data_IF_789145004686
#
_entry.id   IF_789145004686
#
_cell.length_a   1.000
_cell.length_b   1.000
_cell.length_c   1.000
_cell.angle_alpha   90.00
_cell.angle_beta   90.00
_cell.angle_gamma   90.00
#
_symmetry.space_group_name_H-M   'P 1'
#
loop_
_entity.id
_entity.type
_entity.pdbx_description
1 polymer ?
#
# COMPACT_ATOMS: atom_id res chain seq x y z
N UNK A 1 -25.64 13.34 2.35
CA UNK A 1 -25.01 11.95 2.76
C UNK A 1 -24.00 12.05 2.36
N UNK A 2 -23.24 12.56 1.58
CA UNK A 2 -21.30 12.38 1.22
C UNK A 2 -20.41 13.32 2.44
N UNK A 3 -20.98 14.19 3.03
CA UNK A 3 -20.35 15.00 4.60
C UNK A 3 -20.18 13.62 5.11
N UNK A 4 -21.48 13.17 5.82
CA UNK A 4 -21.44 11.49 6.69
C UNK A 4 -20.81 10.21 6.53
N UNK A 5 -20.43 10.08 5.19
CA UNK A 5 -19.69 9.25 4.70
C UNK A 5 -18.08 9.26 4.62
N UNK A 6 -18.16 10.89 4.62
CA UNK A 6 -16.40 10.98 4.77
C UNK A 6 -16.08 10.78 6.26
N UNK A 7 -17.27 11.86 7.10
CA UNK A 7 -16.44 11.70 8.44
C UNK A 7 -16.40 10.15 8.65
N UNK A 8 -17.20 9.22 8.51
CA UNK A 8 -17.45 7.80 8.98
C UNK A 8 -16.31 6.91 8.16
N UNK A 9 -15.38 7.44 7.04
CA UNK A 9 -14.39 7.00 6.93
C UNK A 9 -13.11 7.82 7.25
N UNK A 10 -13.25 9.26 7.77
CA UNK A 10 -11.62 9.01 8.77
C UNK A 10 -11.68 8.56 9.97
N UNK A 11 -13.03 8.41 10.83
CA UNK A 11 -13.39 7.46 12.04
C UNK A 11 -12.68 5.75 11.85
N UNK A 12 -12.37 5.77 10.64
CA UNK A 12 -12.19 4.06 10.09
C UNK A 12 -10.74 4.20 9.81
N UNK A 13 -10.64 5.09 9.39
CA UNK A 13 -8.98 5.32 8.99
C UNK A 13 -8.64 5.14 10.34
N UNK A 14 -8.81 6.34 11.54
CA UNK A 14 -7.99 6.21 12.35
C UNK A 14 -7.86 5.53 13.24
N UNK A 15 -9.29 4.59 12.91
CA UNK A 15 -9.43 2.94 14.34
C UNK A 15 -8.72 2.13 13.52
N UNK A 16 -8.52 1.52 11.88
CA UNK A 16 -7.80 0.76 11.31
C UNK A 16 -5.95 1.31 11.73
N UNK A 17 -5.87 2.32 11.60
CA UNK A 17 -4.06 2.77 11.73
C UNK A 17 -3.85 1.90 13.50
N UNK A 18 -4.44 2.54 14.23
CA UNK A 18 -4.73 2.16 15.82
C UNK A 18 -4.82 0.96 15.77
N UNK A 19 -5.44 0.40 15.41
CA UNK A 19 -5.38 -1.21 15.48
C UNK A 19 -4.19 -2.12 14.63
N UNK A 20 -4.36 -1.06 13.53
CA UNK A 20 -2.79 -2.11 13.22
C UNK A 20 -1.73 -2.04 13.62
N UNK A 21 -1.11 -0.28 14.38
CA UNK A 21 -0.11 -0.39 14.99
C UNK A 21 -0.10 -1.56 16.56
N UNK A 22 -1.50 -1.55 17.00
CA UNK A 22 -1.57 -2.34 18.14
C UNK A 22 -1.60 -3.67 18.05
N UNK A 23 -1.71 -4.31 16.70
CA UNK A 23 -1.45 -5.62 16.23
C UNK A 23 -0.19 -5.72 16.00
N UNK A 24 0.79 -4.94 15.16
CA UNK A 24 2.15 -5.24 15.19
C UNK A 24 3.30 -4.91 16.08
N UNK A 25 2.72 -3.88 17.36
CA UNK A 25 3.36 -4.15 18.56
C UNK A 25 3.38 -4.94 19.85
N UNK A 26 2.26 -5.79 19.34
CA UNK A 26 1.93 -7.31 20.24
C UNK A 26 2.87 -8.03 19.71
N UNK A 27 2.62 -8.38 18.05
CA UNK A 27 3.37 -9.04 17.35
C UNK A 27 4.92 -8.86 17.42
N UNK A 28 5.12 -8.18 17.76
CA UNK A 28 6.96 -7.44 18.17
C UNK A 28 7.17 -8.19 19.52
N UNK A 29 6.19 -7.71 20.85
CA UNK A 29 6.25 -8.35 21.78
C UNK A 29 6.36 -9.59 22.36
N UNK A 30 5.71 -10.22 21.39
CA UNK A 30 5.09 -11.67 22.05
C UNK A 30 6.60 -12.56 22.01
N UNK A 31 7.23 -13.51 23.00
CA UNK A 31 7.71 -14.49 23.08
C UNK A 31 7.98 -15.69 22.26
N UNK A 32 8.65 -16.29 21.35
CA UNK A 32 8.40 -17.09 20.32
C UNK A 32 7.66 -18.43 20.55
N UNK A 33 7.54 -18.63 21.94
CA UNK A 33 6.65 -20.05 21.01
C UNK A 33 5.40 -20.00 21.94
N UNK A 34 4.60 -18.92 22.34
CA UNK A 34 2.89 -18.40 22.09
C UNK A 34 2.27 -18.59 20.85
N UNK A 35 1.72 -20.18 20.49
CA UNK A 35 1.04 -20.79 19.71
C UNK A 35 1.06 -19.74 18.53
N UNK A 36 1.62 -20.95 17.04
CA UNK A 36 0.83 -20.77 15.92
C UNK A 36 -0.15 -19.83 15.45
N UNK A 37 -1.33 -20.38 16.61
CA UNK A 37 -2.73 -19.81 16.18
C UNK A 37 -2.64 -18.27 16.84
N UNK A 38 -1.93 -18.07 18.16
CA UNK A 38 -2.26 -16.38 18.21
C UNK A 38 -1.25 -15.84 17.37
N UNK A 39 -0.09 -15.97 17.04
CA UNK A 39 0.39 -15.53 15.98
C UNK A 39 -0.39 -14.88 14.53
N UNK A 40 -1.08 -16.18 14.04
CA UNK A 40 -2.43 -16.25 12.43
C UNK A 40 -3.49 -15.13 12.89
N UNK A 41 -3.91 -15.06 14.29
CA UNK A 41 -4.65 -14.45 14.55
C UNK A 41 -4.73 -12.96 14.80
N UNK A 42 -2.85 -12.35 15.06
CA UNK A 42 -2.66 -11.43 15.49
C UNK A 42 -1.98 -10.60 13.64
N UNK A 43 -2.05 -11.53 12.98
CA UNK A 43 -1.64 -11.36 11.41
C UNK A 43 -2.63 -11.25 10.84
N UNK A 44 -3.99 -12.01 10.75
CA UNK A 44 -5.21 -11.57 10.37
C UNK A 44 -5.86 -10.47 11.19
N UNK A 45 -5.75 -9.94 12.20
CA UNK A 45 -5.92 -8.58 12.70
C UNK A 45 -5.15 -7.22 12.09
N UNK A 46 -4.20 -7.53 11.75
CA UNK A 46 -2.87 -6.22 11.37
C UNK A 46 -3.58 -6.36 9.83
N UNK A 47 -3.71 -7.50 9.04
CA UNK A 47 -4.04 -7.76 7.63
C UNK A 47 -5.66 -7.21 7.08
N UNK A 48 -6.43 -7.54 8.46
CA UNK A 48 -7.92 -6.97 8.29
C UNK A 48 -8.04 -5.07 8.56
N UNK A 49 -7.25 -4.81 9.57
CA UNK A 49 -6.91 -3.30 10.04
C UNK A 49 -6.51 -2.48 8.90
N UNK A 50 -5.10 -2.99 8.25
CA UNK A 50 -4.42 -2.47 7.08
C UNK A 50 -5.15 -2.14 5.92
N UNK A 51 -6.27 -3.74 5.93
CA UNK A 51 -7.61 -3.62 4.52
C UNK A 51 -8.34 -2.44 4.84
N UNK A 52 -8.84 -2.40 6.23
CA UNK A 52 -9.74 -1.12 6.81
C UNK A 52 -9.54 -0.16 6.34
N UNK A 53 -7.83 0.31 6.84
CA UNK A 53 -6.98 1.64 6.36
C UNK A 53 -7.10 1.76 5.00
N UNK A 54 -6.74 1.19 4.55
CA UNK A 54 -6.72 1.55 2.86
C UNK A 54 -8.02 1.74 1.81
N UNK A 55 -8.97 0.84 2.63
CA UNK A 55 -10.63 0.98 2.24
C UNK A 55 -10.84 2.15 2.64
N UNK A 56 -10.66 2.68 3.68
CA UNK A 56 -10.82 4.12 4.44
C UNK A 56 -10.34 5.59 4.09
N UNK A 57 -9.36 5.04 3.21
CA UNK A 57 -8.55 6.20 2.54
C UNK A 57 -8.80 6.42 0.92
N UNK A 58 -9.48 5.24 0.05
CA UNK A 58 -10.07 5.03 -0.65
C UNK A 58 -11.46 5.76 -0.56
N UNK A 59 -12.05 5.13 0.46
CA UNK A 59 -13.62 5.92 0.47
C UNK A 59 -13.48 7.54 0.72
N UNK A 60 -12.28 8.27 1.49
CA UNK A 60 -12.12 9.38 1.59
C UNK A 60 -11.68 10.37 0.13
N UNK A 61 -10.85 9.32 -0.52
CA UNK A 61 -10.49 9.60 -1.81
C UNK A 61 -12.05 9.71 -3.26
N UNK A 62 -12.87 8.62 -2.68
CA UNK A 62 -13.94 8.78 -3.26
C UNK A 62 -15.34 9.16 -3.14
N UNK A 63 -15.42 9.98 -1.93
CA UNK A 63 -16.58 11.14 -1.45
C UNK A 63 -15.78 12.66 -2.10
N UNK A 64 -14.69 12.73 -1.92
CA UNK A 64 -14.05 13.74 -2.41
C UNK A 64 -14.32 14.01 -4.17
N UNK A 65 -14.62 12.98 -4.76
CA UNK A 65 -14.70 12.91 -6.04
C UNK A 65 -16.08 13.18 -6.20
N UNK A 66 -16.98 12.64 -5.76
CA UNK A 66 -18.49 12.86 -5.64
C UNK A 66 -19.03 14.24 -4.56
N UNK A 67 -17.91 14.95 -4.22
CA UNK A 67 -18.61 16.32 -3.66
C UNK A 67 -18.49 16.68 -4.71
N UNK A 68 -19.67 17.52 -5.36
CA UNK A 68 -20.32 18.14 -6.57
C UNK A 68 -19.69 19.35 -6.45
N UNK A 69 -18.75 19.58 -7.51
CA UNK A 69 -18.00 21.07 -7.41
C UNK A 69 -19.13 21.70 -6.76
N UNK A 70 -18.27 23.41 -6.32
CA UNK A 70 -19.59 24.21 -5.57
C UNK A 70 -19.86 25.00 -6.75
N UNK A 71 -19.60 24.97 -8.06
CA UNK A 71 -19.08 25.59 -9.01
C UNK A 71 -20.18 26.38 -9.74
N UNK A 72 -21.57 25.83 -9.11
CA UNK A 72 -23.15 26.44 -9.28
C UNK A 72 -23.54 27.44 -8.84
N UNK A 73 -22.98 27.89 -7.47
CA UNK A 73 -23.33 29.04 -6.51
C UNK A 73 -22.76 30.67 -6.21
N UNK A 74 -21.56 30.44 -6.88
CA UNK A 74 -20.53 31.72 -6.57
C UNK A 74 -19.76 32.68 -8.07
N UNK A 75 -20.85 32.74 -9.06
CA UNK A 75 -20.45 33.34 -9.63
C UNK A 75 -20.90 34.53 -9.38
N UNK A 76 -19.96 35.37 -7.90
CA UNK A 76 -19.84 37.23 -7.50
C UNK A 76 -18.91 37.00 -6.68
N UNK A 77 -18.01 36.95 -6.49
CA UNK A 77 -17.26 37.60 -5.18
C UNK A 77 -15.51 37.29 -5.23
N UNK A 78 -14.54 38.17 -5.54
CA UNK A 78 -13.36 38.33 -5.08
C UNK A 78 -12.53 37.11 -4.56
N UNK A 79 -11.48 36.71 -5.65
CA UNK A 79 -10.38 36.91 -5.14
C UNK A 79 -9.63 35.98 -3.73
N UNK A 80 -10.51 34.76 -3.65
CA UNK A 80 -10.15 33.68 -2.67
C UNK A 80 -9.26 32.72 -3.30
N UNK A 81 -7.63 32.85 -2.83
CA UNK A 81 -6.63 31.58 -3.74
C UNK A 81 -6.78 30.54 -2.26
N UNK A 82 -8.03 29.87 -2.83
CA UNK A 82 -8.46 28.52 -2.59
C UNK A 82 -7.00 27.49 -2.10
N UNK A 83 -6.72 26.94 -0.83
CA UNK A 83 -5.76 26.03 -0.96
C UNK A 83 -5.36 25.33 -1.83
N UNK A 84 -4.62 24.73 -3.25
CA UNK A 84 -4.90 24.13 -3.49
C UNK A 84 -4.20 22.47 -3.58
N UNK A 85 -6.10 21.95 -3.75
CA UNK A 85 -5.91 20.80 -3.53
C UNK A 85 -4.72 19.90 -3.86
N UNK A 86 -3.75 20.52 -4.71
CA UNK A 86 -3.12 19.85 -5.27
C UNK A 86 -1.95 18.44 -4.86
N UNK A 87 -1.08 19.51 -4.06
CA UNK A 87 -0.27 18.88 -3.81
C UNK A 87 -0.83 17.88 -2.14
N UNK A 88 -2.02 17.40 -1.90
CA UNK A 88 -2.38 16.74 -0.71
C UNK A 88 -2.58 15.05 -0.95
N UNK A 89 -3.22 15.89 -2.12
CA UNK A 89 -3.50 14.05 -2.86
C UNK A 89 -2.45 13.37 -3.20
N UNK A 90 -1.25 13.47 -3.91
CA UNK A 90 -0.42 12.68 -4.09
C UNK A 90 0.05 12.43 -2.53
N UNK A 91 0.68 13.42 -1.74
CA UNK A 91 1.01 12.87 -0.76
C UNK A 91 0.30 11.84 0.36
N UNK A 92 -1.30 11.60 -0.39
CA UNK A 92 -1.68 10.97 0.61
C UNK A 92 -1.23 9.49 0.08
N UNK A 93 -1.45 9.79 -1.38
CA UNK A 93 -1.24 8.26 -1.85
C UNK A 93 0.87 8.16 -1.93
N UNK A 94 1.27 9.19 -1.37
CA UNK A 94 3.30 8.62 -1.15
C UNK A 94 3.04 7.47 0.49
N UNK A 95 2.01 8.31 1.18
CA UNK A 95 1.98 7.84 2.34
C UNK A 95 1.68 6.39 2.26
N UNK A 96 -0.10 6.29 1.76
CA UNK A 96 -0.31 4.79 1.42
C UNK A 96 0.73 4.03 0.67
N UNK A 97 1.63 4.13 -0.11
CA UNK A 97 2.43 3.29 -1.20
C UNK A 97 3.83 3.08 -0.64
N UNK A 98 4.02 3.73 1.00
CA UNK A 98 5.19 3.55 1.45
C UNK A 98 4.25 2.62 2.92
N UNK A 99 3.17 2.71 3.44
CA UNK A 99 2.77 2.02 4.18
C UNK A 99 2.70 0.29 3.38
N UNK A 100 1.94 0.43 2.40
CA UNK A 100 2.47 -0.77 1.71
C UNK A 100 3.24 -1.12 1.05
N UNK A 101 4.56 -0.70 0.85
CA UNK A 101 5.85 -1.19 0.72
C UNK A 101 6.38 -1.82 2.38
N UNK A 102 6.17 -1.25 3.76
CA UNK A 102 6.79 -1.54 5.40
C UNK A 102 5.89 -3.06 5.29
N UNK A 103 4.61 -2.61 4.87
CA UNK A 103 3.69 -3.84 5.15
C UNK A 103 4.01 -5.10 4.37
N UNK A 104 4.23 -4.89 2.98
CA UNK A 104 5.04 -6.00 1.82
C UNK A 104 6.64 -6.56 2.51
N UNK A 105 7.18 -5.87 3.16
CA UNK A 105 8.62 -5.88 3.73
C UNK A 105 8.14 -6.69 4.71
N UNK A 106 7.24 -5.91 6.01
CA UNK A 106 7.02 -7.33 6.70
C UNK A 106 6.72 -8.49 6.69
N UNK A 107 5.52 -8.77 4.97
CA UNK A 107 5.34 -9.55 4.52
C UNK A 107 6.41 -10.81 4.11
N UNK A 108 7.24 -9.96 2.99
CA UNK A 108 8.55 -11.20 2.35
C UNK A 108 9.58 -11.28 3.68
N UNK A 109 9.98 -10.33 4.56
CA UNK A 109 11.08 -10.85 4.87
C UNK A 109 10.67 -11.37 6.48
N UNK A 110 9.51 -11.60 6.73
CA UNK A 110 8.98 -11.86 8.33
C UNK A 110 8.00 -12.41 8.40
N UNK A 111 6.94 -12.56 8.11
CA UNK A 111 6.00 -13.40 7.83
C UNK A 111 5.93 -14.46 7.19
N UNK A 112 6.57 -14.47 5.76
CA UNK A 112 6.51 -15.71 5.11
C UNK A 112 7.79 -16.61 5.30
N UNK A 113 8.75 -15.97 4.93
CA UNK A 113 10.00 -16.97 6.06
C UNK A 113 9.71 -17.72 7.03
N UNK A 114 8.98 -17.35 8.32
CA UNK A 114 8.52 -18.22 9.09
C UNK A 114 7.18 -19.02 9.24
N UNK A 115 6.36 -18.87 8.00
CA UNK A 115 5.64 -19.49 7.58
C UNK A 115 5.99 -20.57 6.62
N UNK A 116 7.28 -20.70 5.71
CA UNK A 116 7.76 -21.41 4.61
C UNK A 116 8.30 -22.55 5.53
N UNK A 117 9.05 -21.86 6.60
CA UNK A 117 10.26 -22.89 7.46
C UNK A 117 10.26 -23.23 8.78
N UNK A 118 8.77 -24.10 9.29
CA UNK A 118 8.15 -24.12 10.54
C UNK A 118 8.86 -24.76 11.18
N UNK A 119 9.10 -24.39 12.34
CA UNK A 119 10.11 -24.77 13.56
C UNK A 119 11.72 -24.41 13.48
N UNK A 120 11.99 -23.15 12.19
CA UNK A 120 13.48 -22.18 12.77
C UNK A 120 13.00 -21.19 12.94
N UNK A 121 13.59 -20.70 13.74
CA UNK A 121 13.64 -18.97 13.96
C UNK A 121 14.63 -18.28 12.57
N UNK A 122 14.25 -17.21 12.81
CA UNK A 122 14.19 -16.34 11.81
C UNK A 122 15.83 -16.17 11.16
N UNK A 123 16.37 -16.08 12.42
CA UNK A 123 18.10 -16.15 12.65
C UNK A 123 18.54 -17.45 11.81
N UNK A 124 18.30 -18.65 12.00
CA UNK A 124 18.99 -19.75 11.16
C UNK A 124 17.85 -19.87 10.13
N UNK A 125 16.92 -19.27 9.29
CA UNK A 125 16.69 -19.28 8.22
C UNK A 125 17.19 -18.47 7.37
N UNK A 126 17.65 -17.12 7.85
CA UNK A 126 18.37 -15.96 7.30
C UNK A 126 19.82 -16.65 7.56
N UNK A 127 20.65 -17.92 8.04
CA UNK A 127 21.91 -18.25 8.11
C UNK A 127 21.74 -19.32 7.13
N UNK A 128 20.69 -19.79 6.81
CA UNK A 128 20.49 -20.85 5.32
C UNK A 128 20.72 -20.27 4.11
N UNK A 129 19.64 -19.51 4.36
CA UNK A 129 19.49 -18.64 3.19
C UNK A 129 21.35 -18.17 2.43
N UNK A 130 21.48 -17.68 3.50
CA UNK A 130 23.47 -16.67 3.20
C UNK A 130 24.09 -18.11 2.67
N UNK A 131 24.18 -19.37 3.22
CA UNK A 131 25.23 -20.49 3.31
C UNK A 131 24.48 -21.21 2.21
N UNK A 132 23.00 -20.71 1.28
CA UNK A 132 22.71 -21.79 -0.20
C UNK A 132 23.05 -20.22 -1.20
N UNK A 133 23.96 -19.16 -0.60
CA UNK A 133 23.35 -17.89 -1.55
C UNK A 133 22.29 -17.44 -2.28
N UNK A 134 21.19 -17.72 -1.47
CA UNK A 134 19.90 -17.21 -1.65
C UNK A 134 19.51 -16.11 -1.48
N UNK A 135 19.92 -15.29 -0.62
CA UNK A 135 19.88 -13.87 -0.02
C UNK A 135 20.60 -12.86 -0.50
N UNK A 136 20.51 -11.98 -1.14
CA UNK A 136 21.65 -11.00 -1.17
C UNK A 136 20.88 -9.50 -0.87
N UNK A 137 21.44 -9.12 0.30
CA UNK A 137 21.07 -7.64 0.90
C UNK A 137 21.14 -6.46 -0.14
N UNK A 138 21.83 -6.54 -1.02
CA UNK A 138 22.06 -5.69 -2.09
C UNK A 138 20.25 -5.30 -3.00
N UNK A 139 19.84 -6.43 -3.74
CA UNK A 139 18.80 -6.94 -4.24
C UNK A 139 17.86 -6.05 -3.46
N UNK A 140 17.39 -6.27 -2.04
CA UNK A 140 16.49 -5.59 -1.39
C UNK A 140 16.42 -4.31 -1.57
N UNK A 141 17.86 -3.53 -0.96
CA UNK A 141 18.08 -2.55 -0.89
C UNK A 141 17.94 -1.60 -2.45
N UNK A 142 18.39 -2.08 -3.58
CA UNK A 142 18.45 -2.12 -4.99
C UNK A 142 16.37 -1.74 -5.23
N UNK A 143 16.33 -2.78 -4.69
CA UNK A 143 14.80 -2.41 -4.94
C UNK A 143 13.54 -1.77 -4.14
N UNK A 144 13.89 -1.97 -2.82
CA UNK A 144 13.54 -1.16 -1.84
C UNK A 144 13.68 0.75 -2.21
N UNK A 145 14.73 1.13 -3.18
CA UNK A 145 15.43 2.40 -3.39
C UNK A 145 14.60 2.80 -4.44
N UNK A 146 14.31 1.65 -5.48
CA UNK A 146 13.46 2.25 -6.90
C UNK A 146 12.07 2.60 -6.51
N UNK A 147 11.65 2.36 -5.49
CA UNK A 147 10.29 2.05 -5.21
C UNK A 147 10.37 3.18 -4.42
N UNK A 148 10.96 3.91 -3.06
CA UNK A 148 10.77 4.95 -2.62
C UNK A 148 11.11 6.16 -3.65
N UNK A 149 12.09 6.14 -4.49
CA UNK A 149 12.21 6.71 -5.72
C UNK A 149 10.94 7.64 -6.26
N UNK A 150 10.44 6.22 -6.65
CA UNK A 150 8.96 6.41 -8.25
C UNK A 150 7.73 6.74 -6.92
N UNK A 151 7.85 6.38 -5.63
CA UNK A 151 6.46 7.06 -4.97
C UNK A 151 6.95 8.43 -4.46
N UNK A 152 8.42 8.95 -4.14
CA UNK A 152 8.90 10.22 -3.89
C UNK A 152 8.39 11.19 -5.21
N UNK A 153 8.16 10.74 -6.14
CA UNK A 153 8.65 11.66 -7.86
C UNK A 153 6.63 11.66 -7.67
N UNK A 154 6.01 10.65 -7.06
CA UNK A 154 4.09 11.15 -7.52
C UNK A 154 3.96 12.46 -7.17
N UNK A 155 4.70 14.01 -6.20
CA UNK A 155 4.04 14.74 -6.00
C UNK A 155 4.50 15.59 -7.42
N UNK A 156 5.97 15.30 -7.94
CA UNK A 156 6.76 16.53 -8.81
C UNK A 156 5.85 15.75 -10.21
N UNK A 157 5.35 14.61 -10.50
CA UNK A 157 5.18 14.34 -12.15
C UNK A 157 3.29 14.39 -11.59
N UNK A 158 2.70 14.40 -10.40
CA UNK A 158 1.67 14.62 -10.51
C UNK A 158 1.27 16.45 -10.93
N UNK A 159 2.03 17.43 -10.25
CA UNK A 159 1.88 18.66 -10.46
C UNK A 159 2.34 19.22 -12.06
N UNK A 160 3.02 18.29 -12.79
CA UNK A 160 3.87 18.59 -14.07
C UNK A 160 2.31 17.94 -14.88
N UNK A 161 1.45 17.16 -14.30
CA UNK A 161 0.45 16.66 -15.32
C UNK A 161 -1.01 17.49 -15.25
N UNK A 162 -0.89 18.48 -14.29
CA UNK A 162 -2.11 19.31 -13.86
C UNK A 162 -1.93 20.17 -14.31
N UNK A 163 -0.75 20.56 -15.71
CA UNK A 163 -0.47 21.77 -16.41
C UNK A 163 -1.39 21.24 -17.79
N UNK A 164 -1.93 19.89 -18.19
CA UNK A 164 -2.52 19.31 -18.91
C UNK A 164 -4.04 19.68 -19.12
N UNK A 165 -4.45 20.39 -20.64
CA UNK A 165 -5.84 20.70 -20.32
C UNK A 165 -6.65 19.76 -20.44
N UNK A 166 -6.35 18.17 -20.22
CA UNK A 166 -7.04 17.23 -20.36
C UNK A 166 -7.13 16.83 -18.43
N UNK A 167 -6.30 17.09 -17.77
CA UNK A 167 -5.98 16.77 -16.26
C UNK A 167 -7.68 16.94 -15.46
N UNK A 168 -7.84 15.90 -15.04
CA UNK A 168 -9.14 16.21 -14.21
C UNK A 168 -9.03 15.24 -12.63
N UNK A 169 -9.81 15.55 -11.60
CA UNK A 169 -9.23 15.09 -10.44
C UNK A 169 -9.80 13.58 -10.61
N UNK A 170 -10.78 12.87 -11.52
CA UNK A 170 -10.66 11.52 -11.23
C UNK A 170 -9.32 10.70 -12.44
N UNK A 171 -8.91 11.66 -13.48
CA UNK A 171 -7.79 11.03 -13.50
C UNK A 171 -6.08 11.57 -12.97
N UNK A 172 -6.59 11.94 -11.95
CA UNK A 172 -5.31 12.55 -11.33
C UNK A 172 -5.57 11.22 -9.55
N UNK A 173 -6.52 10.59 -9.30
CA UNK A 173 -7.09 9.77 -8.52
C UNK A 173 -6.03 8.28 -9.16
N UNK A 174 -6.69 8.47 -10.81
CA UNK A 174 -6.18 7.23 -11.51
C UNK A 174 -5.00 6.87 -11.69
N UNK A 175 -4.37 8.41 -11.79
CA UNK A 175 -2.49 8.35 -12.23
C UNK A 175 -1.81 8.00 -10.78
N UNK A 176 -2.38 8.46 -9.61
CA UNK A 176 -1.85 7.93 -8.18
C UNK A 176 -1.50 6.90 -7.63
N UNK A 177 -2.79 6.44 -7.98
CA UNK A 177 -3.68 5.10 -7.71
C UNK A 177 -2.97 3.60 -8.60
N UNK A 178 -2.26 4.48 -9.55
CA UNK A 178 -1.97 3.00 -10.68
C UNK A 178 -0.36 3.67 -10.77
N UNK A 179 0.20 4.61 -10.00
CA UNK A 179 1.44 4.68 -9.42
C UNK A 179 1.83 3.91 -8.39
N UNK A 180 1.10 3.85 -7.39
CA UNK A 180 1.32 3.20 -6.54
C UNK A 180 1.44 1.86 -6.31
N UNK A 181 0.08 1.50 -7.42
CA UNK A 181 0.23 -0.35 -7.94
C UNK A 181 1.50 -0.61 -8.28
N UNK A 182 2.39 -0.21 -9.76
CA UNK A 182 3.07 -0.02 -9.82
C UNK A 182 4.06 -0.38 -8.92
N UNK A 183 4.20 0.70 -8.27
CA UNK A 183 5.22 0.29 -6.73
C UNK A 183 4.96 -1.06 -6.13
N UNK A 184 3.88 -0.99 -6.06
CA UNK A 184 3.80 -2.68 -4.98
C UNK A 184 4.22 -4.03 -5.97
N UNK A 185 3.75 -3.89 -7.41
CA UNK A 185 4.38 -4.83 -7.97
C UNK A 185 5.76 -4.83 -8.81
N UNK A 186 6.31 -3.61 -8.52
CA UNK A 186 7.72 -3.75 -8.17
C UNK A 186 8.53 -4.60 -7.22
N UNK A 187 7.91 -4.21 -5.79
CA UNK A 187 8.18 -4.72 -4.86
C UNK A 187 8.03 -6.45 -4.48
N UNK A 188 7.06 -6.81 -5.22
CA UNK A 188 6.36 -8.49 -5.33
C UNK A 188 7.75 -8.67 -6.43
N UNK A 189 7.84 -8.49 -7.52
CA UNK A 189 9.19 -8.90 -8.27
C UNK A 189 10.44 -8.37 -8.06
N UNK A 190 10.89 -7.59 -7.18
CA UNK A 190 11.90 -7.02 -6.75
C UNK A 190 12.22 -8.12 -5.28
N UNK A 191 11.03 -8.38 -3.81
CA UNK A 191 11.60 -9.02 -2.91
C UNK A 191 10.80 -10.19 -3.10
N UNK A 192 9.71 -9.64 -3.37
CA UNK A 192 8.45 -10.86 -3.36
C UNK A 192 9.21 -12.34 -4.18
N UNK A 193 9.78 -12.43 -5.29
CA UNK A 193 9.97 -13.30 -5.99
C UNK A 193 11.90 -13.44 -5.72
N UNK A 194 12.65 -12.58 -5.28
CA UNK A 194 13.85 -13.02 -4.42
C UNK A 194 13.71 -13.53 -3.56
N UNK A 195 13.06 -13.41 -2.35
CA UNK A 195 12.47 -14.26 -0.91
C UNK A 195 12.07 -15.55 -1.52
N UNK A 196 10.68 -15.52 -2.49
CA UNK A 196 10.43 -16.81 -2.66
C UNK A 196 11.29 -18.06 -3.22
N UNK A 197 11.70 -17.48 -4.07
CA UNK A 197 12.80 -18.46 -5.00
C UNK A 197 13.86 -19.10 -3.71
N UNK A 198 14.45 -18.08 -2.97
CA UNK A 198 15.28 -18.44 -2.32
C UNK A 198 15.26 -19.31 -1.34
N UNK A 199 13.76 -19.36 -0.45
CA UNK A 199 13.13 -20.11 0.65
C UNK A 199 12.97 -21.58 -0.22
N UNK A 200 11.89 -21.40 -1.14
CA UNK A 200 12.12 -22.46 -2.52
C UNK A 200 13.27 -23.35 -2.48
N UNK A 201 14.42 -23.35 -2.64
CA UNK A 201 15.46 -23.43 -2.74
C UNK A 201 16.15 -24.25 -1.86
N UNK A 202 15.88 -23.39 -0.63
CA UNK A 202 16.65 -23.79 -0.14
C UNK A 202 15.78 -24.80 1.51
N UNK A 203 15.02 -24.91 1.67
CA UNK A 203 13.92 -25.32 2.14
C UNK A 203 13.03 -26.34 1.38
N UNK A 204 13.32 -26.55 0.17
CA UNK A 204 12.84 -27.55 -0.46
C UNK A 204 11.33 -27.11 -0.80
N UNK A 205 10.81 -26.17 -0.97
CA UNK A 205 9.16 -25.60 -0.69
C UNK A 205 8.85 -25.20 -1.97
N UNK A 206 7.78 -24.69 -1.86
CA UNK A 206 7.25 -23.82 -3.31
C UNK A 206 7.88 -22.35 -3.35
N UNK A 207 7.92 -21.73 -4.36
CA UNK A 207 8.49 -20.28 -4.66
C UNK A 207 7.02 -19.03 -4.05
N UNK A 208 5.96 -20.34 -3.97
CA UNK A 208 5.09 -19.24 -3.66
C UNK A 208 5.10 -18.66 -1.79
N UNK A 209 3.68 -18.20 -2.00
CA UNK A 209 3.35 -17.52 -0.76
C UNK A 209 2.60 -17.89 0.16
N UNK A 210 3.47 -18.37 1.49
CA UNK A 210 2.92 -19.39 2.76
C UNK A 210 2.10 -18.48 3.80
N UNK A 211 2.44 -17.21 4.18
CA UNK A 211 1.92 -16.70 4.45
C UNK A 211 0.54 -15.99 3.86
N UNK A 212 -0.49 -16.33 4.85
CA UNK A 212 -2.03 -15.04 4.75
C UNK A 212 -2.18 -14.16 4.45
N UNK A 213 -1.00 -13.45 5.03
CA UNK A 213 -0.79 -12.04 5.30
C UNK A 213 -0.48 -11.02 3.88
N UNK A 214 -0.20 -12.39 2.73
CA UNK A 214 -0.14 -11.92 1.26
C UNK A 214 -1.38 -11.94 0.43
N UNK A 215 -2.60 -12.20 1.01
CA UNK A 215 -4.10 -11.98 0.38
C UNK A 215 -4.35 -10.49 0.57
N UNK A 216 -4.34 -9.79 1.78
CA UNK A 216 -4.64 -8.66 1.73
C UNK A 216 -4.03 -7.64 0.67
N UNK A 217 -2.34 -7.72 0.92
CA UNK A 217 -1.61 -6.88 0.04
C UNK A 217 -1.90 -7.01 -1.47
N UNK A 218 -2.33 -8.25 -2.28
CA UNK A 218 -2.74 -8.87 -3.15
C UNK A 218 -3.92 -8.14 -3.42
N UNK A 219 -4.94 -8.06 -2.48
CA UNK A 219 -6.43 -7.51 -3.12
C UNK A 219 -6.25 -5.72 -3.01
N UNK A 220 -5.51 -4.77 -2.42
CA UNK A 220 -5.21 -3.82 -2.25
C UNK A 220 -4.81 -3.02 -3.38
N UNK A 221 -3.51 -4.22 -3.86
CA UNK A 221 -2.36 -3.35 -5.11
C UNK A 221 -3.69 -3.52 -6.41
N UNK A 222 -4.33 -5.09 -6.39
CA UNK A 222 -5.53 -4.99 -8.21
C UNK A 222 -6.11 -3.88 -7.60
N UNK A 223 -7.34 -3.72 -6.02
CA UNK A 223 -7.62 -2.51 -6.52
C UNK A 223 -7.50 -0.68 -6.88
N UNK A 224 -6.03 -1.07 -6.55
CA UNK A 224 -5.69 0.58 -6.65
C UNK A 224 -5.05 0.35 -8.06
N UNK A 225 -4.94 -0.76 -8.88
CA UNK A 225 -4.40 -0.64 -10.25
C UNK A 225 -5.74 -0.81 -11.05
N UNK A 226 -6.97 -1.20 -10.48
CA UNK A 226 -8.16 -1.49 -11.30
C UNK A 226 -8.54 0.33 -11.10
N UNK A 227 -8.64 0.87 -10.26
CA UNK A 227 -9.42 2.41 -10.16
C UNK A 227 -8.04 3.29 -10.66
N UNK A 228 -6.83 2.91 -10.76
CA UNK A 228 -6.01 3.56 -11.81
C UNK A 228 -6.19 3.44 -12.87
N UNK A 229 -6.32 2.52 -13.87
CA UNK A 229 -7.14 2.02 -15.12
C UNK A 229 -8.41 2.93 -15.11
N UNK A 230 -9.15 2.48 -14.24
CA UNK A 230 -10.70 3.09 -14.84
C UNK A 230 -10.61 4.90 -14.27
N UNK A 231 -9.81 5.57 -13.45
CA UNK A 231 -9.57 6.71 -13.28
C UNK A 231 -8.41 7.53 -14.80
N UNK A 232 -8.15 7.14 -15.46
CA UNK A 232 -7.21 6.60 -16.71
C UNK A 232 -8.23 6.68 -17.92
N UNK A 233 -9.05 6.16 -17.97
CA UNK A 233 -9.97 5.57 -19.00
C UNK A 233 -11.16 6.75 -18.51
N UNK A 234 -11.79 7.02 -18.25
CA UNK A 234 -12.63 8.18 -17.61
C UNK A 234 -13.12 9.34 -18.75
N UNK A 235 -13.63 9.40 -19.78
CA UNK A 235 -13.79 10.44 -20.64
C UNK A 235 -13.85 11.93 -20.10
N UNK A 236 -13.24 12.99 -20.30
CA UNK A 236 -13.15 14.30 -20.13
C UNK A 236 -14.36 14.69 -20.63
N UNK A 237 -15.17 14.94 -19.68
CA UNK A 237 -16.56 15.72 -19.80
C UNK A 237 -15.90 17.06 -20.81
N UNK A 238 -16.11 17.25 -22.06
CA UNK A 238 -16.01 18.77 -22.75
C UNK A 238 -17.00 19.65 -22.32
N UNK A 239 -16.22 20.58 -21.11
CA UNK A 239 -16.87 21.41 -20.83
C UNK A 239 -17.76 22.53 -21.81
#
# INVERSE_FOLDING_TARGET
MANALNVVFRWLLIGSAAVFALATSVAIALPHPASIQFASLINWAAGLSFLAGAAALLGVGLTEIFRGSPATEARTSKLQVKPTPGVRLPLAFCVLGLLLAIYYGLHAFWWNPLAAAPGYTLSEIYSLLREANQFSLAVVIVWGLIVVLLVAALPNVHEWLRGMASYSTKRAIGFCSLAVAIACFLLFVGWGWHMGMGLADTFMTTGGEHSPTAVPFGVATLVLGALGIYGLFVPVRAR
#
